data_IF_113641116697
#
_entry.id   IF_113641116697
#
_cell.length_a   1.000
_cell.length_b   1.000
_cell.length_c   1.000
_cell.angle_alpha   90.00
_cell.angle_beta   90.00
_cell.angle_gamma   90.00
#
_symmetry.space_group_name_H-M   'P 1'
#
loop_
_entity.id
_entity.type
_entity.pdbx_description
1 polymer ?
#
# COMPACT_ATOMS: atom_id res chain seq x y z
N UNK A 1 -44.11 -43.95 8.33
CA UNK A 1 -42.42 -43.84 9.04
C UNK A 1 -41.75 -43.36 7.63
N UNK A 2 -42.02 -44.01 6.18
CA UNK A 2 -40.85 -43.20 5.29
C UNK A 2 -41.27 -41.24 5.55
N UNK A 3 -41.78 -40.53 5.68
CA UNK A 3 -42.61 -39.38 5.68
C UNK A 3 -41.77 -38.41 7.01
N UNK A 4 -41.18 -39.19 7.98
CA UNK A 4 -40.54 -39.07 9.10
C UNK A 4 -39.15 -38.97 8.81
N UNK A 5 -38.61 -39.87 8.28
CA UNK A 5 -37.32 -40.15 7.92
C UNK A 5 -36.43 -38.92 7.22
N UNK A 6 -37.40 -38.21 6.06
CA UNK A 6 -37.18 -37.33 5.14
C UNK A 6 -37.22 -36.02 5.88
N UNK A 7 -37.58 -35.87 6.69
CA UNK A 7 -37.48 -34.08 7.85
C UNK A 7 -36.49 -34.38 8.63
N UNK A 8 -36.31 -35.91 9.51
CA UNK A 8 -34.65 -35.94 10.03
C UNK A 8 -33.77 -35.76 9.42
N UNK A 9 -33.38 -36.26 7.54
CA UNK A 9 -32.44 -36.22 6.80
C UNK A 9 -32.48 -34.51 6.29
N UNK A 10 -32.91 -33.54 6.16
CA UNK A 10 -33.20 -32.20 6.20
C UNK A 10 -32.94 -31.43 7.05
N UNK A 11 -33.06 -31.63 8.41
CA UNK A 11 -32.72 -31.28 9.57
C UNK A 11 -31.06 -31.18 9.76
N UNK A 12 -30.52 -32.30 9.40
CA UNK A 12 -29.29 -32.81 10.00
C UNK A 12 -28.24 -32.19 8.45
N UNK A 13 -28.70 -31.68 6.96
CA UNK A 13 -27.93 -31.23 6.43
C UNK A 13 -27.73 -29.88 6.24
N UNK A 14 -28.85 -29.16 6.93
CA UNK A 14 -28.61 -27.59 7.05
C UNK A 14 -28.59 -27.05 8.50
N UNK A 15 -27.45 -28.16 9.23
CA UNK A 15 -26.86 -27.99 10.15
C UNK A 15 -25.27 -27.61 10.08
N UNK A 16 -24.72 -27.83 8.83
CA UNK A 16 -23.32 -28.16 8.71
C UNK A 16 -22.69 -26.72 7.94
N UNK A 17 -23.80 -25.61 7.79
CA UNK A 17 -22.92 -24.44 7.11
C UNK A 17 -23.00 -23.18 8.64
N UNK A 18 -22.70 -24.00 9.57
CA UNK A 18 -22.34 -22.49 10.63
C UNK A 18 -21.21 -21.98 10.14
N UNK A 19 -20.25 -20.91 9.56
CA UNK A 19 -19.34 -20.37 9.43
C UNK A 19 -18.82 -20.72 10.66
N UNK A 20 -17.48 -21.42 11.19
CA UNK A 20 -17.04 -21.58 12.51
C UNK A 20 -16.30 -20.31 11.47
N UNK A 21 -16.71 -19.26 12.95
CA UNK A 21 -15.42 -17.89 12.98
C UNK A 21 -14.47 -18.46 13.66
N UNK A 22 -13.53 -18.61 12.72
CA UNK A 22 -12.41 -18.66 13.38
C UNK A 22 -11.73 -17.51 13.80
N UNK A 23 -11.80 -16.90 15.09
CA UNK A 23 -11.64 -15.40 15.17
C UNK A 23 -9.90 -15.81 15.29
N UNK A 24 -9.68 -14.55 14.80
CA UNK A 24 -7.98 -14.22 14.02
C UNK A 24 -7.32 -14.51 15.32
N UNK A 25 -6.10 -15.16 15.52
CA UNK A 25 -5.35 -15.48 16.44
C UNK A 25 -4.61 -13.90 17.05
N UNK A 26 -5.26 -13.54 17.79
CA UNK A 26 -5.21 -12.31 18.37
C UNK A 26 -3.68 -12.18 18.71
N UNK A 27 -3.07 -11.17 18.85
CA UNK A 27 -1.31 -10.54 19.08
C UNK A 27 0.04 -10.72 18.03
N UNK A 28 -0.57 -11.38 16.65
CA UNK A 28 0.46 -11.42 15.91
C UNK A 28 0.96 -10.53 15.58
N UNK A 29 2.58 -10.62 14.48
CA UNK A 29 3.13 -9.60 14.28
C UNK A 29 3.30 -9.50 12.29
N UNK A 30 2.59 -11.09 12.44
CA UNK A 30 2.19 -11.39 10.66
C UNK A 30 1.14 -11.55 10.47
N UNK A 31 0.22 -11.29 9.76
CA UNK A 31 -1.42 -11.58 9.24
C UNK A 31 -1.48 -12.02 7.68
N UNK A 32 -1.85 -13.14 7.09
CA UNK A 32 -1.72 -13.22 5.69
C UNK A 32 -2.69 -12.80 5.33
N UNK A 33 -3.63 -12.06 4.13
CA UNK A 33 -4.82 -11.44 3.64
C UNK A 33 -5.12 -12.16 2.34
N UNK A 34 -6.37 -12.75 1.56
CA UNK A 34 -6.93 -12.96 0.11
C UNK A 34 -8.46 -12.61 0.72
N UNK A 35 -8.87 -12.62 -0.58
CA UNK A 35 -10.34 -12.54 -0.88
C UNK A 35 -10.80 -13.92 -0.67
N UNK A 36 -12.38 -14.32 -0.12
CA UNK A 36 -13.00 -15.46 0.10
C UNK A 36 -12.64 -16.18 1.53
N UNK A 37 -11.18 -15.73 1.96
CA UNK A 37 -10.36 -16.67 2.90
C UNK A 37 -11.21 -16.58 4.32
N UNK A 38 -11.28 -16.98 5.36
CA UNK A 38 -11.89 -17.60 6.74
C UNK A 38 -10.77 -18.13 7.48
N UNK A 39 -9.60 -18.56 7.13
CA UNK A 39 -9.15 -18.44 8.47
C UNK A 39 -8.48 -17.35 9.57
N UNK A 40 -7.54 -17.92 10.19
CA UNK A 40 -7.33 -17.14 11.30
C UNK A 40 -5.93 -15.89 11.00
N UNK A 41 -5.24 -16.17 10.19
CA UNK A 41 -4.37 -15.45 9.58
C UNK A 41 -3.27 -15.81 9.65
N UNK A 42 -2.75 -16.96 10.49
CA UNK A 42 -1.71 -17.13 10.69
C UNK A 42 -0.34 -18.04 9.85
N UNK A 43 -1.30 -18.00 8.63
CA UNK A 43 -0.26 -18.75 7.06
C UNK A 43 -1.15 -18.62 5.69
N UNK A 44 -0.70 -18.42 5.12
CA UNK A 44 -1.27 -18.07 3.30
C UNK A 44 -2.55 -19.24 3.62
N UNK A 45 -2.35 -20.63 3.63
CA UNK A 45 -3.37 -21.17 3.73
C UNK A 45 -4.99 -21.37 4.54
N UNK A 46 -3.93 -20.38 5.86
CA UNK A 46 -5.12 -20.30 7.06
C UNK A 46 -5.59 -18.36 6.76
N UNK A 47 -5.44 -17.69 5.57
CA UNK A 47 -5.41 -15.94 5.93
C UNK A 47 -6.55 -15.75 5.93
N UNK A 48 -7.05 -14.23 6.64
CA UNK A 48 -8.36 -13.78 6.46
C UNK A 48 -8.77 -12.96 5.52
N UNK A 49 -10.00 -13.03 5.46
CA UNK A 49 -10.32 -12.25 4.43
C UNK A 49 -10.61 -10.89 4.10
N UNK A 50 -10.04 -10.05 4.95
CA UNK A 50 -10.72 -8.92 4.68
C UNK A 50 -10.09 -8.16 5.88
N UNK A 51 -9.41 -6.77 5.81
CA UNK A 51 -8.89 -5.84 6.64
C UNK A 51 -9.18 -5.73 8.03
N UNK A 52 -10.21 -5.84 8.33
CA UNK A 52 -10.74 -5.42 9.82
C UNK A 52 -10.43 -6.49 10.48
N UNK A 53 -10.32 -8.05 10.10
CA UNK A 53 -10.05 -9.47 10.21
C UNK A 53 -8.76 -9.38 10.30
N UNK A 54 -7.95 -8.58 9.72
CA UNK A 54 -6.27 -8.36 9.42
C UNK A 54 -6.10 -7.53 10.53
N UNK A 55 -5.81 -6.04 10.85
CA UNK A 55 -5.60 -5.81 11.57
C UNK A 55 -6.24 -5.84 13.00
N UNK A 56 -7.45 -6.69 13.36
CA UNK A 56 -7.95 -7.57 14.56
C UNK A 56 -7.06 -8.62 15.23
N UNK A 57 -6.38 -9.29 14.75
CA UNK A 57 -5.72 -10.12 14.53
C UNK A 57 -3.90 -9.69 14.95
N UNK A 58 -3.46 -8.31 14.83
CA UNK A 58 -1.78 -7.41 15.36
C UNK A 58 -2.13 -7.02 16.82
N UNK A 59 -0.58 -7.31 16.97
CA UNK A 59 -0.37 -6.84 18.30
C UNK A 59 0.03 -5.33 17.64
N UNK A 60 -1.04 -4.36 17.15
CA UNK A 60 -0.49 -3.17 16.73
C UNK A 60 0.65 -2.34 17.67
N UNK A 61 0.40 -2.84 18.88
CA UNK A 61 1.90 -2.26 19.86
C UNK A 61 3.49 -2.15 19.29
N UNK A 62 3.27 -3.49 18.36
CA UNK A 62 4.38 -3.18 17.36
C UNK A 62 4.73 -3.23 16.08
N UNK A 63 5.44 -3.31 15.63
CA UNK A 63 6.30 -3.27 14.11
C UNK A 63 5.35 -5.07 13.48
N UNK A 64 4.44 -4.87 12.44
CA UNK A 64 3.27 -5.76 12.06
C UNK A 64 3.36 -5.54 10.92
N UNK A 65 3.18 -6.86 10.12
CA UNK A 65 2.82 -7.29 8.52
C UNK A 65 1.60 -8.23 8.08
N UNK A 66 1.37 -6.96 6.73
CA UNK A 66 0.16 -7.81 6.94
C UNK A 66 0.19 -8.73 5.21
N UNK A 67 0.75 -9.29 4.84
CA UNK A 67 1.02 -10.21 3.73
C UNK A 67 -0.29 -10.77 3.00
N UNK A 68 -0.30 -9.78 1.53
CA UNK A 68 -1.29 -10.30 0.59
C UNK A 68 -0.86 -11.25 -0.18
N UNK A 69 -1.72 -12.39 -0.19
CA UNK A 69 -1.07 -13.52 -0.76
C UNK A 69 -1.78 -14.44 -1.31
N UNK A 70 -2.98 -13.48 -1.96
CA UNK A 70 -3.45 -13.63 -3.49
C UNK A 70 -4.25 -12.58 -3.83
N UNK A 71 -5.24 -12.73 -3.97
CA UNK A 71 -5.64 -11.36 -4.91
C UNK A 71 -6.79 -10.77 -3.44
N UNK A 72 -6.55 -9.46 -3.09
CA UNK A 72 -7.41 -8.91 -1.95
C UNK A 72 -8.14 -7.89 -3.20
N UNK A 73 -9.21 -7.73 -2.69
CA UNK A 73 -10.58 -6.46 -3.16
C UNK A 73 -10.80 -5.43 -2.39
N UNK A 74 -10.49 -4.24 -2.06
CA UNK A 74 -10.44 -3.22 -1.54
C UNK A 74 -11.88 -2.54 -2.04
N UNK A 75 -13.27 -2.69 -1.02
CA UNK A 75 -14.54 -2.56 -1.86
C UNK A 75 -15.63 -1.66 -1.47
N UNK A 76 -14.60 -1.28 -0.30
CA UNK A 76 -15.25 -0.11 0.88
C UNK A 76 -14.30 0.86 1.08
N UNK A 77 -14.48 1.96 1.78
CA UNK A 77 -13.52 2.80 2.63
C UNK A 77 -12.80 2.10 3.68
N UNK A 78 -11.73 2.30 4.27
CA UNK A 78 -11.14 1.39 5.00
C UNK A 78 -10.99 2.60 6.07
N UNK A 79 -11.14 1.99 7.28
CA UNK A 79 -11.09 2.79 8.61
C UNK A 79 -11.03 1.96 9.88
N UNK A 80 -9.52 1.61 10.44
CA UNK A 80 -9.68 0.90 11.94
C UNK A 80 -10.09 1.31 12.92
N UNK A 81 -10.56 2.52 12.92
CA UNK A 81 -10.97 3.54 14.06
C UNK A 81 -10.45 3.65 15.24
N UNK A 82 -9.16 2.48 15.46
CA UNK A 82 -8.35 2.55 16.87
C UNK A 82 -7.18 2.87 16.65
N UNK A 83 -6.72 4.03 16.60
CA UNK A 83 -5.18 4.55 16.63
C UNK A 83 -3.82 3.15 17.32
N UNK A 84 -2.52 3.32 16.43
CA UNK A 84 -1.77 2.38 17.31
C UNK A 84 -0.23 3.03 16.80
N UNK A 85 0.40 2.07 18.04
CA UNK A 85 1.73 2.87 17.94
C UNK A 85 3.08 2.34 17.31
N UNK A 86 2.82 0.87 17.05
CA UNK A 86 3.74 0.33 15.74
C UNK A 86 3.32 0.59 14.49
N UNK A 87 3.95 -0.28 13.89
CA UNK A 87 3.68 0.27 12.34
C UNK A 87 2.96 -0.79 11.57
N UNK A 88 2.68 -0.87 10.74
CA UNK A 88 1.78 -1.56 9.41
C UNK A 88 2.41 -1.68 7.93
N UNK A 89 2.98 -2.58 7.71
CA UNK A 89 3.29 -2.98 6.64
C UNK A 89 2.79 -4.25 5.78
N UNK A 90 2.26 -3.37 4.42
CA UNK A 90 1.46 -4.21 3.17
C UNK A 90 2.25 -4.95 2.31
N UNK A 91 2.83 -6.43 2.36
CA UNK A 91 3.62 -6.74 1.34
C UNK A 91 2.91 -8.28 0.52
N UNK A 92 2.92 -8.24 -0.91
CA UNK A 92 3.29 -9.64 -1.84
C UNK A 92 4.41 -10.72 -1.39
N UNK A 93 5.58 -9.89 -0.99
CA UNK A 93 7.18 -10.70 -0.61
C UNK A 93 6.95 -11.01 0.67
N UNK A 94 7.25 -12.40 0.83
CA UNK A 94 7.27 -12.83 2.47
C UNK A 94 7.75 -13.85 2.81
N UNK A 95 8.43 -14.18 3.96
CA UNK A 95 9.31 -16.04 4.41
C UNK A 95 10.07 -16.77 3.00
N UNK A 96 10.68 -15.33 2.09
CA UNK A 96 11.29 -16.21 0.87
C UNK A 96 10.10 -16.49 -0.13
N UNK A 97 8.78 -16.28 -0.12
CA UNK A 97 7.99 -16.43 -1.10
C UNK A 97 7.33 -15.09 -1.70
N UNK A 98 7.47 -15.46 -3.04
CA UNK A 98 6.89 -13.49 -3.46
C UNK A 98 5.55 -14.45 -4.11
N UNK A 99 3.96 -13.63 -3.43
CA UNK A 99 3.10 -14.12 -3.78
C UNK A 99 2.59 -13.84 -5.04
N UNK A 100 3.06 -12.31 -5.79
CA UNK A 100 2.91 -12.19 -7.26
C UNK A 100 2.94 -13.36 -8.14
N UNK A 101 3.71 -13.97 -8.27
CA UNK A 101 4.13 -14.85 -8.68
C UNK A 101 3.69 -16.02 -8.36
N UNK A 102 3.43 -16.62 -7.23
CA UNK A 102 3.10 -17.77 -7.09
C UNK A 102 1.39 -18.04 -6.51
N UNK A 103 0.94 -16.64 -6.58
CA UNK A 103 -0.75 -16.56 -5.96
C UNK A 103 -1.54 -15.71 -7.00
N UNK A 104 -0.94 -15.29 -7.65
CA UNK A 104 -1.10 -13.96 -8.39
C UNK A 104 -1.40 -12.77 -7.32
N UNK A 105 -1.16 -12.22 -6.31
CA UNK A 105 -0.85 -11.41 -5.43
C UNK A 105 -1.29 -9.94 -5.84
N UNK A 106 -2.86 -9.60 -5.65
CA UNK A 106 -2.39 -8.09 -6.28
C UNK A 106 -3.91 -7.22 -4.94
N UNK A 107 -3.01 -6.03 -4.61
CA UNK A 107 -4.35 -5.13 -3.45
C UNK A 107 -5.14 -4.68 -4.82
N UNK A 108 -6.27 -4.76 -5.20
CA UNK A 108 -7.33 -4.24 -5.71
C UNK A 108 -8.27 -3.36 -5.37
N UNK A 109 -8.14 -2.00 -6.17
CA UNK A 109 -9.31 -1.11 -5.68
C UNK A 109 -10.56 -1.13 -6.48
N UNK A 110 -11.57 -1.58 -6.01
CA UNK A 110 -12.40 -1.69 -7.02
C UNK A 110 -13.53 -0.57 -7.22
N UNK A 111 -13.47 0.81 -6.68
CA UNK A 111 -14.00 2.11 -6.66
C UNK A 111 -13.27 3.29 -6.49
N UNK A 112 -14.17 3.69 -5.98
CA UNK A 112 -13.50 5.29 -5.21
C UNK A 112 -13.21 5.53 -3.85
N UNK A 113 -12.27 4.75 -3.18
CA UNK A 113 -12.37 4.35 -1.74
C UNK A 113 -11.09 4.91 -1.29
N UNK A 114 -11.39 5.43 0.23
CA UNK A 114 -10.62 5.68 1.43
C UNK A 114 -9.99 4.63 2.07
N UNK A 115 -8.45 4.66 2.46
CA UNK A 115 -8.02 4.26 3.32
C UNK A 115 -7.22 5.32 4.22
N UNK A 116 -7.81 5.37 5.43
CA UNK A 116 -7.77 5.82 6.54
C UNK A 116 -6.82 5.44 7.94
N UNK A 117 -5.62 6.26 7.58
CA UNK A 117 -4.62 5.61 8.50
C UNK A 117 -4.77 5.75 9.77
N UNK A 118 -4.24 4.96 10.90
CA UNK A 118 -4.71 5.77 12.43
C UNK A 118 -3.06 5.19 12.77
N UNK A 119 -2.47 4.79 12.08
CA UNK A 119 -0.94 4.78 12.60
C UNK A 119 -0.09 4.77 11.29
N UNK A 120 1.70 4.36 11.37
CA UNK A 120 2.36 4.25 10.78
C UNK A 120 2.26 3.27 9.71
N UNK A 121 2.40 3.87 8.09
CA UNK A 121 1.76 2.44 7.22
C UNK A 121 3.27 2.21 6.18
N UNK A 122 2.99 1.55 5.67
CA UNK A 122 4.25 1.14 4.39
C UNK A 122 3.05 0.07 3.31
N UNK A 123 3.49 0.67 2.22
CA UNK A 123 3.34 -0.50 1.10
C UNK A 123 4.56 -0.59 0.57
N UNK A 124 5.06 -1.98 0.27
CA UNK A 124 6.13 -2.46 -0.44
C UNK A 124 5.65 -3.31 -1.47
N UNK A 125 6.52 -4.12 -2.15
CA UNK A 125 6.74 -4.97 -2.73
C UNK A 125 5.05 -6.20 -3.13
N UNK A 126 4.73 -5.13 -3.71
CA UNK A 126 2.84 -5.42 -3.76
C UNK A 126 2.59 -4.92 -5.79
N UNK A 127 1.65 -5.72 -5.86
CA UNK A 127 1.07 -5.28 -7.07
C UNK A 127 -0.10 -4.38 -6.38
N UNK A 128 -0.45 -2.88 -6.98
CA UNK A 128 -1.79 -2.42 -6.71
C UNK A 128 -2.28 -1.78 -7.81
N UNK A 129 -3.79 -2.54 -8.07
CA UNK A 129 -4.18 -2.27 -9.55
C UNK A 129 -5.62 -1.13 -9.06
N UNK A 130 -5.80 -0.30 -9.53
CA UNK A 130 -6.83 0.42 -9.48
C UNK A 130 -8.21 0.22 -10.95
N UNK A 131 -9.26 -0.61 -10.74
CA UNK A 131 -10.27 -1.20 -11.41
C UNK A 131 -10.84 0.24 -11.89
N UNK A 132 -10.96 1.57 -11.28
CA UNK A 132 -11.91 2.30 -11.53
C UNK A 132 -11.46 3.41 -11.25
N UNK A 133 -11.89 4.37 -9.96
CA UNK A 133 -11.52 5.63 -10.07
C UNK A 133 -10.36 5.98 -9.41
N UNK A 134 -10.12 6.13 -8.17
CA UNK A 134 -9.07 6.36 -7.16
C UNK A 134 -8.95 5.72 -6.22
N UNK A 135 -7.91 5.66 -5.79
CA UNK A 135 -7.33 4.95 -4.19
C UNK A 135 -7.25 6.26 -3.63
N UNK A 136 -7.95 6.67 -2.03
CA UNK A 136 -7.33 7.71 -1.77
C UNK A 136 -6.46 7.62 -0.14
N UNK A 137 -5.66 7.23 -0.15
CA UNK A 137 -4.65 7.12 1.42
C UNK A 137 -4.83 8.36 2.16
N UNK A 138 -5.24 8.67 3.53
CA UNK A 138 -5.30 9.62 4.13
C UNK A 138 -4.92 9.56 5.09
N UNK A 139 -3.50 10.19 5.62
CA UNK A 139 -2.64 9.54 6.19
C UNK A 139 -2.85 10.09 7.93
N UNK A 140 -3.43 11.57 7.66
CA UNK A 140 -3.82 11.73 9.27
C UNK A 140 -2.50 11.75 10.26
N UNK A 141 -1.98 12.50 9.67
CA UNK A 141 -0.19 12.82 10.07
C UNK A 141 0.34 11.80 10.58
N UNK A 142 0.31 10.63 9.94
CA UNK A 142 1.06 9.06 10.45
C UNK A 142 1.94 9.26 9.13
N UNK A 143 3.43 8.83 9.75
CA UNK A 143 4.21 8.66 8.55
C UNK A 143 3.49 7.02 7.82
N UNK A 144 3.25 7.77 6.26
CA UNK A 144 3.36 7.00 5.39
C UNK A 144 4.14 6.86 3.89
N UNK A 145 4.56 4.86 3.66
CA UNK A 145 5.50 5.10 2.51
C UNK A 145 5.10 3.65 1.48
N UNK A 146 5.15 4.32 0.21
CA UNK A 146 5.22 3.32 -0.76
C UNK A 146 6.40 3.39 -1.05
N UNK A 147 6.95 2.18 -0.68
CA UNK A 147 8.31 1.42 -0.95
C UNK A 147 8.40 1.35 -2.37
N UNK A 148 9.99 0.44 -2.18
CA UNK A 148 10.41 0.03 -3.43
C UNK A 148 9.13 -1.18 -3.44
N UNK A 149 9.59 -1.95 -4.74
CA UNK A 149 8.63 -2.68 -5.75
C UNK A 149 7.47 -2.57 -5.81
N UNK A 150 6.80 -1.68 -5.78
CA UNK A 150 5.20 -1.30 -5.99
C UNK A 150 5.33 -1.51 -7.74
N UNK A 151 4.49 -2.03 -8.08
CA UNK A 151 4.28 -1.74 -9.45
C UNK A 151 2.67 -1.55 -9.50
N UNK A 152 2.21 -0.81 -10.20
CA UNK A 152 0.87 -0.46 -10.57
C UNK A 152 0.52 -0.61 -11.43
N UNK A 153 -1.15 -0.64 -11.75
CA UNK A 153 -1.90 -1.34 -12.75
C UNK A 153 -3.39 -0.43 -12.45
N UNK A 154 -3.98 0.04 -13.95
CA UNK A 154 -5.10 0.69 -14.19
C UNK A 154 -5.83 0.20 -15.07
N UNK A 155 -6.97 0.37 -14.98
CA UNK A 155 -8.08 -0.08 -16.35
C UNK A 155 -8.83 0.97 -16.33
N UNK A 156 -8.91 2.45 -15.95
CA UNK A 156 -8.91 3.34 -15.92
C UNK A 156 -8.30 4.63 -16.31
N UNK A 157 -8.70 6.09 -16.88
CA UNK A 157 -7.66 7.10 -17.43
C UNK A 157 -7.65 7.90 -16.46
N UNK A 158 -6.45 6.84 -14.96
CA UNK A 158 -5.86 7.34 -13.65
C UNK A 158 -4.56 8.41 -14.64
N UNK A 159 -4.05 9.27 -14.06
CA UNK A 159 -3.12 9.88 -14.48
C UNK A 159 -2.45 10.94 -13.62
N UNK A 160 -2.60 10.89 -12.26
CA UNK A 160 -2.27 11.21 -10.99
C UNK A 160 -1.57 12.69 -11.15
N UNK A 161 -2.61 13.12 -12.35
CA UNK A 161 -2.72 14.65 -12.12
C UNK A 161 -3.64 15.60 -10.84
N UNK A 162 -4.60 14.56 -10.55
CA UNK A 162 -5.86 15.16 -9.73
C UNK A 162 -5.97 14.21 -8.89
N UNK A 163 -6.51 13.92 -7.47
CA UNK A 163 -6.91 13.41 -6.74
C UNK A 163 -7.81 12.12 -7.14
N UNK A 164 -8.71 12.91 -7.74
CA UNK A 164 -9.79 11.90 -8.28
C UNK A 164 -9.83 10.51 -9.67
N UNK A 165 -8.08 10.59 -9.71
CA UNK A 165 -7.48 9.85 -11.12
C UNK A 165 -6.29 9.15 -10.66
N UNK A 166 -6.07 9.27 -9.75
CA UNK A 166 -4.80 9.06 -9.23
C UNK A 166 -4.72 8.07 -7.76
N UNK A 167 -3.73 7.45 -7.29
CA UNK A 167 -3.44 6.52 -6.13
C UNK A 167 -2.97 7.97 -5.24
N UNK A 168 -3.76 8.64 -4.47
CA UNK A 168 -4.02 9.92 -4.11
C UNK A 168 -3.43 9.38 -2.68
N UNK A 169 -2.45 10.53 -2.12
CA UNK A 169 -1.80 10.30 -0.77
C UNK A 169 -2.16 11.73 -0.06
N UNK A 170 -2.97 11.87 0.78
CA UNK A 170 -3.16 13.10 1.87
C UNK A 170 -2.08 12.93 3.09
N UNK A 171 -1.11 13.96 3.99
CA UNK A 171 -0.37 13.85 4.51
C UNK A 171 -1.15 14.47 5.74
N UNK A 172 -2.49 15.20 5.36
CA UNK A 172 -3.18 15.38 7.16
C UNK A 172 -4.53 14.64 6.70
N UNK A 173 -5.51 15.31 6.97
CA UNK A 173 -7.16 14.63 7.00
C UNK A 173 -7.81 15.50 6.07
N UNK A 174 -8.98 14.65 5.38
CA UNK A 174 -10.37 15.38 4.69
C UNK A 174 -11.46 14.85 5.63
N UNK A 175 -12.28 16.33 6.02
CA UNK A 175 -13.17 16.37 6.62
C UNK A 175 -14.48 15.17 5.88
N UNK A 176 -14.94 14.44 6.53
CA UNK A 176 -15.83 13.17 6.55
C UNK A 176 -16.28 13.12 7.85
N UNK A 177 -17.92 13.28 7.85
CA UNK A 177 -18.76 12.97 9.25
C UNK A 177 -18.11 11.79 10.14
N UNK A 178 -17.99 12.16 11.46
CA UNK A 178 -17.45 11.05 12.38
C UNK A 178 -15.86 10.57 12.62
N UNK A 179 -15.30 11.27 11.40
CA UNK A 179 -13.88 10.81 11.24
C UNK A 179 -13.12 11.14 12.82
N UNK A 180 -12.09 11.07 13.40
CA UNK A 180 -10.84 11.61 14.57
C UNK A 180 -10.13 12.93 12.96
N UNK A 181 -10.16 13.76 13.99
CA UNK A 181 -9.22 15.03 13.84
C UNK A 181 -7.96 14.80 13.88
N UNK A 182 -6.46 14.88 12.95
CA UNK A 182 -5.41 14.95 12.86
C UNK A 182 -5.38 15.86 13.69
N UNK A 183 -3.56 15.61 14.53
CA UNK A 183 -3.01 16.10 15.46
C UNK A 183 -1.76 17.51 14.45
N UNK A 184 -2.48 18.76 14.38
CA UNK A 184 -1.69 19.82 13.66
C UNK A 184 -1.13 20.31 13.69
N UNK A 185 -0.28 20.21 14.83
CA UNK A 185 0.91 20.07 15.28
C UNK A 185 2.05 18.87 14.94
N UNK A 186 1.61 17.96 14.43
CA UNK A 186 2.50 17.20 13.93
C UNK A 186 3.34 17.13 12.49
N UNK A 187 4.62 16.88 12.36
CA UNK A 187 5.14 17.00 11.47
C UNK A 187 4.32 15.67 10.37
N UNK A 188 4.27 15.87 8.84
CA UNK A 188 3.78 14.90 8.08
C UNK A 188 4.99 14.34 7.40
N UNK A 189 4.87 13.10 7.14
CA UNK A 189 5.75 12.41 6.61
C UNK A 189 5.53 11.35 5.61
N UNK A 190 5.76 11.87 4.16
CA UNK A 190 5.24 11.29 2.79
C UNK A 190 6.51 10.63 2.35
N UNK A 191 6.71 9.22 1.91
CA UNK A 191 7.61 8.70 1.21
C UNK A 191 7.12 8.17 -0.45
N UNK A 192 8.04 8.39 -1.78
CA UNK A 192 7.17 7.60 -2.70
C UNK A 192 8.64 6.90 -3.28
N UNK A 193 8.83 5.68 -3.47
CA UNK A 193 10.02 4.92 -4.25
C UNK A 193 9.76 4.23 -5.40
N UNK A 194 8.47 4.01 -5.62
CA UNK A 194 8.07 3.29 -6.56
C UNK A 194 6.85 3.09 -7.02
N UNK A 195 6.17 2.90 -8.42
CA UNK A 195 5.04 2.99 -8.28
C UNK A 195 4.97 4.10 -9.30
N UNK A 196 3.63 4.61 -10.43
CA UNK A 196 3.36 5.52 -11.06
C UNK A 196 1.69 6.16 -10.63
N UNK A 197 1.60 6.99 -11.50
CA UNK A 197 0.55 7.87 -11.15
C UNK A 197 -0.37 8.19 -9.60
N UNK A 198 0.77 8.75 -9.22
CA UNK A 198 0.49 9.46 -7.61
C UNK A 198 -0.04 10.36 -8.01
N UNK A 199 -1.02 11.19 -7.37
CA UNK A 199 -1.39 12.94 -6.79
C UNK A 199 -1.01 12.61 -5.10
N UNK A 200 -0.35 14.13 -4.73
CA UNK A 200 0.27 13.88 -3.32
C UNK A 200 -0.65 15.17 -2.69
N UNK A 201 -0.82 15.38 -1.60
CA UNK A 201 -1.17 16.54 -0.69
C UNK A 201 -0.30 16.72 0.33
N UNK A 202 0.08 17.63 0.50
CA UNK A 202 1.15 17.19 2.07
C UNK A 202 0.11 17.69 2.98
N UNK A 203 -0.90 18.57 2.81
CA UNK A 203 -1.89 18.94 4.61
C UNK A 203 -2.79 18.24 4.20
N UNK A 204 -3.74 18.86 4.49
CA UNK A 204 -5.02 18.67 4.06
C UNK A 204 -6.09 18.83 2.85
N UNK A 205 -7.08 18.05 2.66
CA UNK A 205 -7.87 18.68 1.63
C UNK A 205 -9.23 18.52 1.72
N UNK A 206 -10.23 19.50 1.34
CA UNK A 206 -11.70 19.76 1.58
C UNK A 206 -12.16 19.33 3.30
N UNK A 207 -10.82 20.04 4.13
CA UNK A 207 -11.65 19.68 5.53
C UNK A 207 -11.92 21.45 5.68
N UNK A 208 -12.33 21.22 7.35
CA UNK A 208 -12.63 22.72 8.23
C UNK A 208 -11.40 23.27 8.37
N UNK A 209 -11.68 25.06 8.19
CA UNK A 209 -10.22 25.86 7.75
C UNK A 209 -9.29 25.39 8.87
N UNK A 210 -8.51 24.88 8.89
CA UNK A 210 -7.47 24.47 10.02
C UNK A 210 -6.02 25.09 10.01
N UNK A 211 -5.61 25.22 10.76
CA UNK A 211 -4.11 25.75 10.65
C UNK A 211 -2.94 24.47 10.94
N UNK A 212 -2.42 24.36 10.37
CA UNK A 212 -1.32 23.46 10.96
C UNK A 212 -0.01 24.11 10.89
N UNK A 213 0.74 23.86 12.08
CA UNK A 213 2.19 24.37 12.38
C UNK A 213 3.27 23.40 12.38
N UNK A 214 3.05 21.87 11.78
CA UNK A 214 3.61 21.05 12.24
C UNK A 214 4.58 20.98 10.35
N UNK A 215 5.47 20.48 9.87
CA UNK A 215 6.65 20.31 9.13
C UNK A 215 5.94 19.27 7.82
N UNK A 216 5.69 19.43 6.92
CA UNK A 216 5.99 18.45 5.91
C UNK A 216 6.59 17.85 5.36
N UNK A 217 7.80 16.91 5.75
CA UNK A 217 8.55 16.09 4.80
C UNK A 217 7.93 15.52 3.88
N UNK A 218 8.09 15.28 2.61
CA UNK A 218 7.98 14.52 1.43
C UNK A 218 8.97 14.27 0.46
N UNK A 219 9.31 12.71 0.52
CA UNK A 219 10.27 12.42 -0.58
C UNK A 219 9.87 11.35 -1.69
N UNK A 220 10.58 12.22 -2.94
CA UNK A 220 10.27 11.30 -3.89
C UNK A 220 11.34 10.74 -4.62
N UNK A 221 11.32 9.56 -4.85
CA UNK A 221 12.82 8.79 -4.76
C UNK A 221 12.81 7.41 -5.66
N UNK A 222 14.28 6.77 -5.68
CA UNK A 222 13.66 5.24 -6.96
C UNK A 222 13.11 5.83 -7.91
N UNK A 223 11.86 4.85 -8.63
CA UNK A 223 11.51 5.18 -9.35
C UNK A 223 10.18 5.37 -9.61
N UNK A 224 9.86 6.21 -8.79
CA UNK A 224 8.27 7.20 -8.39
C UNK A 224 7.81 7.95 -9.43
N UNK A 225 6.43 7.53 -10.14
CA UNK A 225 6.16 8.74 -10.88
C UNK A 225 4.50 9.16 -10.15
N UNK A 226 5.37 10.91 -9.81
CA UNK A 226 4.13 11.27 -8.83
C UNK A 226 3.69 12.85 -10.36
N UNK A 227 2.53 12.49 -10.64
CA UNK A 227 2.11 13.29 -11.72
C UNK A 227 1.60 14.39 -10.48
N UNK A 228 1.39 14.82 -9.21
CA UNK A 228 1.10 16.12 -8.68
C UNK A 228 1.77 16.35 -7.43
N UNK A 229 1.99 17.22 -7.12
CA UNK A 229 2.27 17.01 -5.67
C UNK A 229 2.20 18.70 -4.98
N UNK A 230 0.46 18.47 -4.32
CA UNK A 230 0.46 19.48 -4.14
C UNK A 230 1.07 20.39 -2.60
N UNK A 231 1.78 21.14 -2.19
CA UNK A 231 2.84 21.61 -1.11
C UNK A 231 1.87 22.76 0.18
N UNK A 232 0.60 22.47 -0.24
CA UNK A 232 0.08 23.30 0.45
C UNK A 232 -1.37 22.70 0.87
N UNK A 233 -2.47 22.63 1.89
CA UNK A 233 -3.46 22.64 1.83
C UNK A 233 -4.62 22.41 0.47
N UNK A 234 -5.52 21.41 0.46
CA UNK A 234 -6.20 21.69 -1.33
C UNK A 234 -7.52 21.48 -0.80
N UNK A 235 -7.94 22.82 -1.73
CA UNK A 235 -9.74 22.44 -1.86
C UNK A 235 -10.21 24.02 -0.39
N UNK A 236 -9.97 24.85 -0.05
CA UNK A 236 -9.86 25.32 0.99
C UNK A 236 -9.18 26.41 1.34
N UNK A 237 -10.00 27.70 1.24
CA UNK A 237 -9.30 29.14 1.20
C UNK A 237 -8.93 29.24 3.06
N UNK A 238 -7.94 29.93 3.34
CA UNK A 238 -8.06 30.89 4.68
C UNK A 238 -7.15 29.56 5.78
N UNK A 239 -6.04 29.27 4.95
CA UNK A 239 -5.47 27.82 5.67
C UNK A 239 -3.94 28.18 6.07
N UNK A 240 -3.31 28.21 7.10
CA UNK A 240 -1.60 28.18 6.94
C UNK A 240 -1.32 27.21 7.88
N UNK A 241 -0.39 26.68 6.58
CA UNK A 241 0.12 25.36 6.86
C UNK A 241 1.79 25.78 7.57
N UNK A 242 2.57 24.77 7.86
CA UNK A 242 3.90 25.07 8.23
C UNK A 242 4.80 24.90 7.49
N UNK A 243 6.34 24.43 7.52
CA UNK A 243 7.23 24.17 6.64
C UNK A 243 7.10 23.38 5.60
N UNK A 244 7.08 23.19 4.17
CA UNK A 244 7.28 22.24 3.44
C UNK A 244 8.86 21.94 2.89
N UNK A 245 9.13 20.90 2.63
CA UNK A 245 10.45 20.30 2.46
C UNK A 245 10.13 19.13 1.96
N UNK A 246 10.59 19.14 0.42
CA UNK A 246 10.10 18.22 -0.64
C UNK A 246 11.47 17.43 -1.33
N UNK A 247 11.54 16.08 -1.58
CA UNK A 247 13.41 15.83 -1.64
C UNK A 247 12.74 14.78 -3.47
N UNK A 248 13.54 15.39 -4.35
CA UNK A 248 13.58 15.03 -5.30
C UNK A 248 14.99 14.25 -5.73
N UNK A 249 14.76 12.44 -5.47
CA UNK A 249 16.27 12.01 -5.70
C UNK A 249 16.13 10.60 -7.00
N UNK A 250 17.31 10.01 -7.15
CA UNK A 250 17.31 9.19 -7.87
C UNK A 250 16.91 9.26 -9.55
N UNK A 251 16.11 8.04 -9.57
CA UNK A 251 15.22 8.47 -10.96
C UNK A 251 13.82 8.69 -11.10
N UNK A 252 13.26 9.33 -9.67
CA UNK A 252 11.99 9.56 -9.77
C UNK A 252 11.88 10.61 -10.58
N UNK A 253 10.19 11.11 -11.44
CA UNK A 253 9.72 11.79 -12.31
C UNK A 253 8.79 12.43 -10.97
N UNK A 254 8.71 13.73 -11.31
CA UNK A 254 7.76 14.78 -10.57
C UNK A 254 7.06 15.80 -11.60
N UNK A 255 5.90 15.26 -12.01
CA UNK A 255 5.73 16.40 -13.43
C UNK A 255 5.10 17.66 -12.33
N UNK A 256 4.39 18.08 -11.61
CA UNK A 256 3.69 18.90 -11.07
C UNK A 256 4.48 18.84 -9.67
N UNK A 257 4.70 20.09 -9.35
CA UNK A 257 4.71 20.98 -8.04
C UNK A 257 3.94 22.18 -8.03
N UNK A 258 2.50 21.75 -6.88
CA UNK A 258 1.86 23.07 -6.97
C UNK A 258 1.04 23.30 -5.76
N UNK A 259 1.07 24.65 -5.47
CA UNK A 259 0.31 25.11 -3.98
C UNK A 259 -1.13 24.14 -3.76
N UNK A 260 -1.56 24.67 -4.42
CA UNK A 260 -3.26 24.28 -4.15
C UNK A 260 -4.24 23.94 -6.19
N UNK A 261 -5.18 23.60 -6.22
CA UNK A 261 -5.65 23.74 -7.49
C UNK A 261 -6.84 24.54 -7.34
N UNK A 262 -7.09 25.34 -7.93
CA UNK A 262 -7.94 26.51 -8.03
C UNK A 262 -7.54 27.78 -7.65
N UNK A 263 -8.80 28.46 -7.44
CA UNK A 263 -8.38 29.88 -7.06
C UNK A 263 -8.94 30.48 -5.60
N UNK A 264 -8.48 29.15 -4.68
CA UNK A 264 -8.73 29.52 -3.26
C UNK A 264 -7.60 30.59 -3.03
N UNK A 265 -7.84 31.60 -1.96
CA UNK A 265 -7.34 32.92 -1.56
C UNK A 265 -6.86 32.43 -0.43
N UNK A 266 -5.53 33.27 0.21
CA UNK A 266 -5.70 32.98 1.82
C UNK A 266 -4.75 31.82 1.98
N UNK A 267 -4.60 30.80 1.28
CA UNK A 267 -3.90 30.19 2.04
C UNK A 267 -2.20 30.36 2.08
N UNK A 268 -1.90 30.13 2.96
CA UNK A 268 -0.22 30.09 3.16
C UNK A 268 0.34 29.02 3.69
N UNK A 269 1.74 29.04 3.21
CA UNK A 269 2.80 27.74 3.66
C UNK A 269 3.84 28.66 4.29
N UNK A 270 4.49 28.23 5.65
CA UNK A 270 5.74 29.05 6.22
C UNK A 270 6.86 29.28 5.90
N UNK A 271 7.37 28.07 4.62
CA UNK A 271 8.01 27.93 3.71
C UNK A 271 8.46 26.86 2.69
N UNK A 272 8.81 26.93 1.72
CA UNK A 272 8.52 25.89 0.84
C UNK A 272 10.58 25.69 0.19
N UNK A 273 10.83 24.43 0.86
CA UNK A 273 12.31 23.95 0.53
C UNK A 273 12.28 22.37 -0.56
N UNK A 274 12.95 22.45 -1.78
CA UNK A 274 12.85 21.05 -2.69
C UNK A 274 14.27 21.31 -2.58
N UNK A 275 14.66 19.91 -2.55
CA UNK A 275 16.09 19.32 -2.44
C UNK A 275 16.10 18.14 -3.99
N UNK A 276 16.17 19.12 -5.09
CA UNK A 276 16.48 18.03 -6.46
C UNK A 276 17.67 17.37 -6.52
N UNK A 277 17.86 16.35 -5.78
CA UNK A 277 19.43 15.90 -6.02
C UNK A 277 19.53 14.60 -7.25
N UNK A 278 18.30 14.60 -7.93
CA UNK A 278 18.09 13.62 -9.08
C UNK A 278 16.72 13.94 -9.30
N UNK A 279 16.45 12.87 -10.63
CA UNK A 279 15.60 12.87 -11.47
C UNK A 279 14.80 14.12 -11.94
N UNK A 280 13.27 13.87 -12.25
CA UNK A 280 13.10 15.19 -13.00
C UNK A 280 11.86 15.65 -12.02
N UNK A 281 12.00 16.87 -12.44
CA UNK A 281 10.73 18.39 -11.43
C UNK A 281 10.23 18.80 -13.22
N UNK A 282 9.51 18.31 -13.40
CA UNK A 282 8.93 18.98 -15.44
C UNK A 282 8.44 20.95 -14.88
N UNK A 283 7.87 21.11 -13.48
CA UNK A 283 7.33 22.10 -13.47
C UNK A 283 7.04 22.64 -11.70
N UNK A 284 7.19 23.48 -11.75
CA UNK A 284 7.10 24.21 -10.15
C UNK A 284 6.13 25.60 -10.23
N UNK A 285 5.02 25.81 -9.13
CA UNK A 285 3.99 27.11 -9.61
C UNK A 285 4.08 26.91 -7.87
N UNK A 286 5.11 27.55 -7.29
CA UNK A 286 5.17 28.32 -5.83
C UNK A 286 4.74 29.86 -6.00
N UNK A 287 4.78 30.43 -6.92
CA UNK A 287 4.78 32.09 -7.19
C UNK A 287 3.87 32.58 -8.06
N UNK A 288 3.36 33.92 -7.78
CA UNK A 288 1.94 34.50 -8.45
C UNK A 288 2.47 34.30 -9.87
N UNK A 289 2.63 33.49 -10.46
CA UNK A 289 3.04 33.57 -12.40
C UNK A 289 1.99 32.42 -12.75
N UNK A 290 1.42 32.24 -14.35
CA UNK A 290 1.66 31.34 -15.01
C UNK A 290 2.94 31.10 -16.18
N UNK A 291 3.34 29.94 -15.54
CA UNK A 291 4.65 29.69 -16.00
C UNK A 291 4.43 28.75 -17.22
N UNK A 292 5.30 29.20 -18.32
CA UNK A 292 4.96 27.80 -19.50
C UNK A 292 5.48 26.53 -19.19
N UNK A 293 4.12 25.83 -20.19
CA UNK A 293 4.05 24.69 -19.56
C UNK A 293 3.54 23.61 -19.03
N UNK A 294 2.40 24.84 -17.65
CA UNK A 294 1.32 24.16 -16.73
C UNK A 294 0.34 24.30 -17.82
N UNK A 295 -0.29 23.03 -17.79
CA UNK A 295 -1.74 22.52 -18.09
C UNK A 295 -2.72 23.30 -17.33
N UNK A 296 -2.70 23.68 -15.86
CA UNK A 296 -3.01 24.60 -15.07
C UNK A 296 -2.93 25.86 -15.68
N UNK A 297 -4.30 26.21 -16.27
CA UNK A 297 -4.52 28.33 -16.40
C UNK A 297 -4.49 29.17 -15.31
N UNK A 298 -4.55 28.10 -14.13
CA UNK A 298 -4.70 29.44 -12.95
C UNK A 298 -3.40 29.41 -12.37
N UNK A 299 -3.14 31.38 -12.07
CA UNK A 299 -2.04 31.18 -10.80
C UNK A 299 -1.80 30.47 -9.74
N UNK A 300 -0.83 30.13 -9.40
CA UNK A 300 -0.43 29.85 -8.03
C UNK A 300 -1.15 30.89 -7.10
N UNK A 301 -2.57 30.62 -6.11
CA UNK A 301 -2.94 31.49 -5.17
C UNK A 301 -2.20 31.27 -3.70
N UNK A 302 -1.43 30.31 -3.48
CA UNK A 302 -0.83 30.14 -2.49
C UNK A 302 0.54 30.93 -1.55
N UNK A 303 0.54 31.63 -1.16
CA UNK A 303 1.47 32.39 -0.49
C UNK A 303 2.91 31.80 0.63
N UNK A 304 4.26 31.58 0.11
CA UNK A 304 5.21 31.33 0.57
C UNK A 304 5.82 32.42 1.93
N UNK A 305 5.53 32.45 3.00
CA UNK A 305 5.65 33.41 3.84
C UNK A 305 6.97 33.84 4.41
N UNK A 306 7.86 33.13 3.92
CA UNK A 306 9.58 33.45 4.36
C UNK A 306 9.82 32.66 3.08
N UNK A 307 9.24 32.55 1.40
CA UNK A 307 9.71 32.21 0.56
C UNK A 307 9.79 30.75 -0.31
N UNK A 308 10.37 31.04 -1.03
CA UNK A 308 10.16 29.43 -1.71
C UNK A 308 11.81 29.15 -2.54
N UNK A 309 12.26 28.05 -2.09
CA UNK A 309 13.74 28.06 -2.09
C UNK A 309 13.98 26.69 -3.09
N UNK A 310 14.53 26.44 -4.23
CA UNK A 310 15.12 25.25 -4.97
C UNK A 310 16.99 25.13 -4.42
N UNK A 311 16.89 23.96 -3.65
CA UNK A 311 18.30 23.08 -3.49
C UNK A 311 18.49 22.37 -4.54
N UNK A 312 19.41 22.46 -4.92
CA UNK A 312 19.75 21.62 -6.03
C UNK A 312 21.30 20.91 -6.38
N UNK A 313 21.48 19.63 -6.53
CA UNK A 313 22.26 18.92 -7.30
C UNK A 313 23.43 19.89 -8.61
N UNK A 314 24.61 19.91 -8.56
CA UNK A 314 25.24 20.12 -9.83
C UNK A 314 24.74 19.27 -11.27
N UNK A 315 24.86 17.87 -10.91
CA UNK A 315 24.40 16.93 -12.06
C UNK A 315 22.69 17.56 -12.57
N UNK A 316 21.61 18.11 -11.80
CA UNK A 316 20.45 18.02 -12.07
C UNK A 316 20.08 19.27 -13.21
N UNK A 317 21.47 20.17 -13.34
CA UNK A 317 21.38 21.27 -13.57
C UNK A 317 21.26 21.33 -15.35
N UNK A 318 21.81 20.01 -15.71
CA UNK A 318 21.49 19.45 -17.46
C UNK A 318 20.41 19.22 -17.68
N UNK A 319 19.49 18.95 -16.44
CA UNK A 319 18.04 18.21 -17.07
C UNK A 319 17.42 19.24 -17.66
N UNK A 320 16.86 19.14 -18.78
CA UNK A 320 15.89 19.77 -19.97
C UNK A 320 14.66 20.65 -18.98
N UNK A 321 13.98 20.14 -18.12
CA UNK A 321 13.41 20.84 -17.13
C UNK A 321 14.18 22.02 -16.18
N UNK A 322 15.36 22.01 -15.95
CA UNK A 322 15.94 22.48 -15.25
C UNK A 322 15.47 24.52 -14.90
N UNK A 323 15.86 24.91 -16.59
CA UNK A 323 15.27 26.09 -16.43
C UNK A 323 13.83 26.63 -16.19
N UNK A 324 12.85 25.79 -16.71
CA UNK A 324 11.59 26.36 -16.37
C UNK A 324 10.97 25.71 -14.78
N UNK A 325 11.91 24.43 -13.84
CA UNK A 325 11.02 24.48 -12.68
C UNK A 325 12.22 25.73 -11.72
N UNK A 326 13.20 25.76 -12.47
CA UNK A 326 13.77 26.66 -10.86
C UNK A 326 12.98 27.77 -11.15
N UNK A 327 12.53 28.47 -12.21
CA UNK A 327 11.13 29.80 -12.38
C UNK A 327 10.65 29.59 -11.14
N UNK A 328 10.11 29.09 -10.46
CA UNK A 328 8.81 28.65 -9.56
C UNK A 328 9.61 29.58 -8.58
N UNK A 329 10.70 29.39 -8.23
CA UNK A 329 11.20 29.56 -6.61
C UNK A 329 11.72 31.32 -6.64
N UNK A 330 12.28 31.58 -5.59
CA UNK A 330 12.36 33.16 -5.30
C UNK A 330 13.93 33.04 -5.26
N UNK A 331 14.40 31.81 -5.09
CA UNK A 331 15.78 31.26 -5.30
C UNK A 331 16.51 30.17 -5.13
N UNK A 332 17.13 30.15 -5.90
CA UNK A 332 18.46 28.64 -6.48
C UNK A 332 19.26 28.60 -6.06
N UNK A 333 19.82 27.56 -5.01
CA UNK A 333 20.91 27.14 -4.88
C UNK A 333 21.51 25.92 -4.94
N UNK A 334 22.50 26.08 -5.58
CA UNK A 334 23.66 24.56 -6.09
C UNK A 334 23.92 24.18 -4.83
N UNK A 335 23.75 23.19 -4.21
CA UNK A 335 24.06 22.11 -3.15
C UNK A 335 26.09 22.10 -3.62
N UNK A 336 26.46 22.35 -2.09
CA UNK A 336 27.79 21.55 -2.35
C UNK A 336 28.10 20.27 -2.58
N UNK A 337 28.66 19.41 -3.42
CA UNK A 337 28.67 17.78 -3.49
C UNK A 337 29.10 17.40 -2.17
N UNK A 338 28.17 16.55 -1.65
CA UNK A 338 28.90 15.52 -0.48
C UNK A 338 29.45 14.58 -0.76
N UNK A 339 31.09 14.97 -0.36
CA UNK A 339 32.31 14.37 -0.69
C UNK A 339 31.25 12.50 -0.83
N UNK A 340 31.38 11.69 -2.13
CA UNK A 340 31.27 10.73 -1.94
C UNK A 340 32.08 9.80 -1.47
N UNK A 341 31.72 9.21 -0.59
CA UNK A 341 32.08 7.85 0.71
C UNK A 341 32.84 7.32 -0.38
N UNK A 342 33.68 7.38 -0.90
CA UNK A 342 34.47 6.32 -1.07
C UNK A 342 34.25 5.07 -0.38
N UNK A 343 33.66 3.92 -0.17
CA UNK A 343 33.66 2.78 0.49
C UNK A 343 35.04 2.12 0.43
N UNK A 344 35.89 1.48 1.08
CA UNK A 344 36.91 1.16 1.49
C UNK A 344 37.34 0.18 0.76
N UNK A 345 38.08 0.17 -0.55
CA UNK A 345 38.64 -0.65 -1.49
C UNK A 345 38.67 -1.85 -0.74
N UNK A 346 38.00 -2.81 -0.60
CA UNK A 346 38.20 -4.29 0.22
C UNK A 346 39.77 -4.58 -0.88
N UNK A 347 40.96 -4.88 -0.43
CA UNK A 347 41.58 -5.41 -1.44
C UNK A 347 42.01 -6.77 -0.93
N UNK A 348 41.57 -7.96 -1.50
CA UNK A 348 41.44 -8.90 -1.13
C UNK A 348 43.02 -9.62 -1.80
N UNK A 349 43.85 -9.47 -0.61
CA UNK A 349 45.26 -10.12 -0.81
C UNK A 349 45.35 -11.32 -0.35
N UNK A 350 45.18 -12.24 -1.51
CA UNK A 350 45.59 -13.53 -1.49
C UNK A 350 46.80 -14.56 -0.74
N UNK A 351 46.16 -15.27 0.43
CA UNK A 351 47.73 -15.80 1.38
C UNK A 351 47.45 -17.10 0.97
N UNK A 352 48.45 -17.28 0.34
CA UNK A 352 48.72 -18.48 -0.32
C UNK A 352 50.31 -18.64 0.53
N UNK A 353 49.57 -19.94 1.76
CA UNK A 353 51.17 -20.68 2.18
C UNK A 353 50.45 -22.28 2.44
N UNK A 354 50.88 -23.15 1.71
CA UNK A 354 51.52 -24.54 1.90
C UNK A 354 51.36 -25.35 2.83
N UNK A 355 51.13 -26.39 2.65
CA UNK A 355 50.78 -27.91 3.33
C UNK A 355 51.99 -28.15 4.79
N UNK A 356 51.35 -29.16 5.22
CA UNK A 356 52.24 -30.64 6.04
C UNK A 356 51.17 -30.94 6.90
N UNK A 357 50.55 -32.33 7.14
CA UNK A 357 51.25 -33.52 6.70
C UNK A 357 50.40 -34.38 7.41
N UNK A 358 49.96 -35.57 6.60
CA UNK A 358 48.88 -37.11 7.41
C UNK A 358 49.69 -37.62 8.47
N UNK A 359 49.16 -38.27 9.45
CA UNK A 359 49.43 -39.28 10.39
C UNK A 359 48.24 -39.68 10.86
N UNK A 360 48.03 -40.92 10.39
CA UNK A 360 46.67 -41.84 10.11
C UNK A 360 47.05 -42.80 12.03
N UNK A 361 45.91 -42.97 12.84
CA UNK A 361 45.74 -43.90 13.41
C UNK A 361 44.41 -44.36 13.75
N UNK A 362 44.01 -45.54 13.78
CA UNK A 362 43.20 -46.64 13.74
C UNK A 362 41.96 -47.07 14.22
N UNK A 363 41.08 -47.25 14.39
CA UNK A 363 39.98 -48.33 14.78
C UNK A 363 39.94 -48.49 16.06
N UNK A 364 38.36 -48.17 16.47
CA UNK A 364 38.19 -49.62 16.80
C UNK A 364 36.06 -49.57 16.61
N UNK A 365 36.04 -50.50 16.29
CA UNK A 365 34.57 -51.01 15.82
C UNK A 365 33.58 -51.40 17.53
N UNK A 366 32.03 -51.48 17.24
CA UNK A 366 31.07 -52.55 17.77
C UNK A 366 29.68 -51.64 17.08
N UNK A 367 29.23 -52.30 16.32
CA UNK A 367 28.22 -52.98 15.78
C UNK A 367 27.73 -54.27 16.97
N UNK A 368 25.85 -54.32 17.36
CA UNK A 368 24.57 -54.27 16.50
C UNK A 368 23.62 -54.40 17.51
N UNK A 369 22.33 -53.93 17.49
CA UNK A 369 21.45 -55.17 16.44
C UNK A 369 20.25 -54.05 16.58
N UNK A 370 19.44 -54.42 15.03
CA UNK A 370 18.09 -54.34 15.22
C UNK A 370 17.26 -55.71 15.00
N UNK A 371 16.58 -56.38 15.10
CA UNK A 371 15.78 -57.22 15.11
C UNK A 371 14.65 -57.19 14.30
N UNK A 372 14.44 -58.05 13.18
CA UNK A 372 13.79 -58.15 12.40
C UNK A 372 12.93 -59.59 12.07
N UNK A 373 11.56 -59.56 12.70
CA UNK A 373 10.54 -60.93 11.89
C UNK A 373 9.62 -60.50 11.67
N UNK A 374 9.26 -61.40 10.25
CA UNK A 374 8.54 -61.37 8.98
C UNK A 374 7.95 -62.82 9.26
N UNK A 375 6.07 -63.56 9.10
CA UNK A 375 5.42 -63.75 7.90
C UNK A 375 4.45 -64.11 8.56
N UNK A 376 3.17 -65.04 7.47
CA UNK A 376 3.38 -64.68 5.91
C UNK A 376 1.89 -64.84 5.49
N UNK A 377 1.57 -64.69 3.86
CA UNK A 377 0.78 -65.22 3.17
C UNK A 377 -0.78 -64.36 3.03
N UNK A 378 -0.84 -63.93 1.43
CA UNK A 378 -1.33 -63.81 0.48
C UNK A 378 -3.41 -64.35 0.44
N UNK A 379 -4.27 -64.16 -0.27
CA UNK A 379 -3.93 -63.46 -1.93
C UNK A 379 -5.53 -62.56 -2.37
N UNK A 380 -5.08 -62.34 -3.74
CA UNK A 380 -5.67 -61.38 -4.28
C UNK A 380 -7.33 -61.53 -4.54
N UNK A 381 -8.47 -61.05 -5.07
CA UNK A 381 -8.48 -61.50 -6.71
C UNK A 381 -9.04 -59.90 -7.25
N UNK A 382 -8.79 -59.24 -8.51
CA UNK A 382 -9.49 -58.68 -9.66
C UNK A 382 -10.44 -59.16 -9.77
N UNK A 383 -11.53 -58.16 -10.50
CA UNK A 383 -11.47 -57.76 -11.71
C UNK A 383 -11.75 -56.16 -12.20
N UNK A 384 -11.56 -55.57 -13.45
CA UNK A 384 -11.59 -55.39 -14.62
C UNK A 384 -12.72 -54.05 -14.72
N UNK A 385 -12.54 -52.98 -15.67
CA UNK A 385 -13.02 -52.82 -17.08
C UNK A 385 -14.26 -51.57 -16.86
N UNK A 386 -14.20 -50.71 -17.44
CA UNK A 386 -15.68 -49.84 -17.55
C UNK A 386 -15.30 -48.74 -17.80
N UNK A 387 -15.72 -48.02 -19.05
CA UNK A 387 -15.57 -47.21 -19.92
C UNK A 387 -16.02 -46.10 -19.54
N UNK A 388 -16.13 -44.82 -19.94
CA UNK A 388 -16.02 -43.73 -20.34
C UNK A 388 -17.35 -42.48 -19.59
N UNK A 389 -17.56 -41.41 -19.92
CA UNK A 389 -17.84 -40.18 -20.59
C UNK A 389 -18.86 -39.91 -20.21
N UNK A 390 -19.44 -38.51 -20.46
CA UNK A 390 -20.63 -37.82 -20.68
C UNK A 390 -20.86 -36.64 -19.27
N UNK A 391 -20.44 -35.53 -19.66
CA UNK A 391 -20.82 -34.15 -19.67
C UNK A 391 -22.46 -33.33 -19.15
N UNK A 392 -21.81 -32.15 -18.67
CA UNK A 392 -22.76 -31.26 -19.29
C UNK A 392 -24.19 -30.97 -18.53
N UNK A 393 -24.32 -30.19 -17.88
CA UNK A 393 -25.26 -28.99 -17.26
C UNK A 393 -25.34 -28.58 -16.40
N UNK A 394 -24.36 -27.64 -16.19
CA UNK A 394 -25.22 -25.72 -15.28
C UNK A 394 -26.18 -25.05 -15.72
N UNK A 395 -27.07 -25.42 -15.50
CA UNK A 395 -28.29 -24.16 -15.30
C UNK A 395 -29.74 -24.20 -14.76
N UNK A 396 -29.84 -23.01 -14.22
CA UNK A 396 -31.34 -22.78 -13.89
C UNK A 396 -31.61 -23.13 -11.96
N UNK A 397 -30.89 -22.34 -11.57
CA UNK A 397 -31.52 -21.38 -9.79
C UNK A 397 -31.45 -20.44 -9.53
N UNK A 398 -31.82 -19.49 -9.87
CA UNK A 398 -31.39 -17.93 -9.45
C UNK A 398 -32.90 -17.26 -10.18
N UNK A 399 -34.04 -17.42 -10.46
CA UNK A 399 -35.09 -16.99 -10.24
C UNK A 399 -36.25 -17.27 -9.32
N UNK A 400 -36.43 -17.19 -8.16
CA UNK A 400 -37.44 -17.03 -7.37
C UNK A 400 -36.96 -16.90 -5.45
N UNK A 401 -36.80 -15.44 -5.27
CA UNK A 401 -36.61 -14.73 -3.75
C UNK A 401 -37.23 -13.50 -3.95
N UNK A 402 -37.91 -12.83 -5.11
CA UNK A 402 -37.99 -11.33 -4.72
C UNK A 402 -39.30 -11.28 -4.68
N UNK A 403 -40.36 -12.09 -4.59
CA UNK A 403 -41.64 -12.01 -4.68
C UNK A 403 -42.42 -12.32 -3.34
N UNK A 404 -41.82 -12.73 -1.91
CA UNK A 404 -42.31 -13.20 -1.12
C UNK A 404 -42.07 -12.44 0.08
N UNK A 405 -41.49 -11.14 -0.01
CA UNK A 405 -41.33 -9.89 1.15
C UNK A 405 -42.48 -9.37 1.06
N UNK A 406 -43.38 -8.50 0.01
CA UNK A 406 -44.21 -8.07 -0.35
C UNK A 406 -45.72 -8.00 -0.11
N UNK A 407 -45.75 -9.63 0.13
CA UNK A 407 -47.28 -9.83 0.82
C UNK A 407 -47.65 -9.89 2.23
N UNK A 408 -46.67 -9.46 2.93
CA UNK A 408 -46.81 -9.98 4.77
C UNK A 408 -47.08 -8.99 5.31
N UNK A 409 -47.06 -7.45 4.83
CA UNK A 409 -46.85 -6.33 5.42
C UNK A 409 -48.23 -5.46 5.31
N UNK A 410 -49.51 -5.92 4.57
CA UNK A 410 -50.50 -5.44 4.63
C UNK A 410 -51.63 -5.56 4.96
N UNK A 411 -51.79 -6.26 6.12
CA UNK A 411 -52.60 -6.45 7.14
C UNK A 411 -52.46 -6.65 8.74
N UNK A 412 -52.46 -5.76 9.07
CA UNK A 412 -53.57 -5.51 10.25
C UNK A 412 -52.87 -3.66 10.56
N UNK A 413 -53.76 -3.04 10.94
CA UNK A 413 -54.28 -1.65 11.21
C UNK A 413 -54.12 -0.60 9.90
#
# INVERSE_FOLDING_TARGET
MKKILALVLCAILVCAMVPFSVSAAEGATVVYLKDGAAGDGSSAENAVGDLQSAYNALDLTKDCTIVVCGPFSQNANFDYAVPFTGSVTFTSVYGGVDYRATAAAEYIITGGFRFFMTGATTFENLNIHLNKAFWFVIAQCYPVTFGEGVATAFDGDTTGLNFAKAISILGGYQATDGMSVADETKDINITVLSGERFAIGAYNRQADARNHSGKANITVGGTAKVGCLYFSSVNKPNVSCGDVEITVKDDANVQYILGTPGAETGVTVNSLTVNWLGGNIENVSSKDAILPGLTFTTPNTVTCVNGATLKYAPAVKTNQYFEIASLGFDKAEEIAETPVVTEPVVTTEAVVTTEATVTTEAAVTTEATVDTTVAPVDPEPTPSTGDASVMIAVAAAAVISVAAVVLLKKKEN
#
